data_IF_994784022877
#
_entry.id   IF_994784022877
#
_cell.length_a   1.000
_cell.length_b   1.000
_cell.length_c   1.000
_cell.angle_alpha   90.00
_cell.angle_beta   90.00
_cell.angle_gamma   90.00
#
_symmetry.space_group_name_H-M   'P 1'
#
loop_
_entity.id
_entity.type
_entity.pdbx_description
1 polymer ?
#
# COMPACT_ATOMS: atom_id res chain seq x y z
N UNK A 1 21.26 4.71 14.97
CA UNK A 1 20.67 5.56 13.99
C UNK A 1 19.96 6.34 15.03
N UNK A 2 19.77 7.52 15.06
CA UNK A 2 19.18 8.38 15.70
C UNK A 2 17.80 8.85 15.63
N UNK A 3 16.90 9.25 15.80
CA UNK A 3 15.09 9.11 15.58
C UNK A 3 14.74 9.93 14.15
N UNK A 4 15.95 11.04 13.89
CA UNK A 4 15.76 11.77 12.67
C UNK A 4 15.90 10.44 11.70
N UNK A 5 17.18 9.86 11.85
CA UNK A 5 17.77 8.81 10.75
C UNK A 5 16.83 7.68 10.49
N UNK A 6 16.17 6.80 11.48
CA UNK A 6 14.75 6.33 11.48
C UNK A 6 14.10 6.72 10.51
N UNK A 7 13.37 8.05 11.13
CA UNK A 7 12.52 8.50 10.38
C UNK A 7 12.62 8.85 8.56
N UNK A 8 13.34 9.53 8.22
CA UNK A 8 14.40 9.80 6.60
C UNK A 8 14.02 7.97 6.27
N UNK A 9 14.77 6.84 7.28
CA UNK A 9 15.01 6.38 6.32
C UNK A 9 13.91 5.13 6.13
N UNK A 10 12.79 5.59 6.97
CA UNK A 10 11.03 4.85 6.73
C UNK A 10 11.08 5.41 5.64
N UNK A 11 10.69 7.07 5.96
CA UNK A 11 10.00 7.60 4.58
C UNK A 11 10.89 7.86 2.94
N UNK A 12 11.72 6.87 3.09
CA UNK A 12 12.10 6.52 2.22
C UNK A 12 12.29 4.89 1.48
N UNK A 13 12.69 4.63 2.24
CA UNK A 13 12.46 2.87 1.95
C UNK A 13 11.82 1.51 2.10
N UNK A 14 10.59 2.46 3.56
CA UNK A 14 9.11 1.12 3.55
C UNK A 14 8.28 2.58 3.05
N UNK A 15 7.32 1.58 2.92
CA UNK A 15 5.96 1.58 2.19
C UNK A 15 5.02 0.94 3.01
N UNK A 16 3.37 1.54 3.19
CA UNK A 16 2.68 1.12 3.98
C UNK A 16 0.74 1.27 3.68
N UNK A 17 0.73 -0.05 3.84
CA UNK A 17 -0.94 -0.71 3.08
C UNK A 17 -1.77 -0.99 4.33
N UNK A 18 -2.84 -0.72 4.79
CA UNK A 18 -3.40 -0.69 6.42
C UNK A 18 -5.05 -1.03 5.88
N UNK A 19 -5.84 -1.54 6.65
CA UNK A 19 -6.83 -2.21 6.78
C UNK A 19 -7.75 -1.03 6.47
N UNK A 20 -7.62 -0.21 7.26
CA UNK A 20 -8.41 1.21 7.10
C UNK A 20 -8.15 2.35 6.12
N UNK A 21 -7.16 1.96 5.28
CA UNK A 21 -6.94 2.83 4.23
C UNK A 21 -5.89 4.05 4.60
N UNK A 22 -6.24 4.82 5.68
CA UNK A 22 -5.43 5.71 6.55
C UNK A 22 -5.23 6.85 5.76
N UNK A 23 -6.06 7.22 4.30
CA UNK A 23 -6.70 8.17 3.35
C UNK A 23 -6.47 9.46 4.56
N UNK A 24 -5.98 11.08 4.29
CA UNK A 24 -6.42 11.93 4.42
C UNK A 24 -7.18 12.52 3.64
N UNK A 25 -8.84 12.83 4.62
CA UNK A 25 -10.19 13.03 4.06
C UNK A 25 -10.35 14.50 3.44
N UNK A 26 -9.16 15.03 3.47
CA UNK A 26 -9.16 16.74 2.84
C UNK A 26 -8.67 16.68 2.25
N UNK A 27 -7.78 15.54 1.84
CA UNK A 27 -6.92 15.18 -0.08
C UNK A 27 -7.89 14.75 -0.42
N UNK A 28 -7.50 15.01 -2.14
CA UNK A 28 -8.06 14.25 -3.38
C UNK A 28 -7.16 12.71 -3.22
N UNK A 29 -7.59 11.80 -4.49
CA UNK A 29 -6.88 11.26 -4.15
C UNK A 29 -5.39 10.99 -4.86
N UNK A 30 -5.34 11.82 -5.87
CA UNK A 30 -4.17 12.40 -6.67
C UNK A 30 -3.28 13.43 -4.99
N UNK A 31 -3.48 13.78 -4.40
CA UNK A 31 -3.12 14.34 -3.31
C UNK A 31 -2.78 13.63 -2.56
N UNK A 32 -3.30 12.67 -1.54
CA UNK A 32 -2.78 11.53 -1.29
C UNK A 32 -1.51 10.92 -1.70
N UNK A 33 -1.77 10.76 -2.80
CA UNK A 33 -0.77 9.97 -3.47
C UNK A 33 0.62 10.73 -3.50
N UNK A 34 0.37 12.04 -3.83
CA UNK A 34 1.36 12.87 -4.09
C UNK A 34 2.24 13.26 -2.67
N UNK A 35 1.36 13.46 -1.73
CA UNK A 35 2.09 13.97 -0.18
C UNK A 35 3.05 13.21 -0.08
N UNK A 36 3.75 12.12 0.11
CA UNK A 36 4.72 11.46 0.40
C UNK A 36 5.84 11.95 -0.58
N UNK A 37 5.36 11.97 -1.78
CA UNK A 37 6.34 12.31 -2.65
C UNK A 37 6.71 13.76 -2.92
N UNK A 38 6.14 14.88 -2.34
CA UNK A 38 6.31 16.26 -2.37
C UNK A 38 7.47 16.36 -0.66
N UNK A 39 7.04 15.79 0.19
CA UNK A 39 7.21 15.54 1.85
C UNK A 39 9.33 15.11 1.38
N UNK A 40 9.28 14.29 0.36
CA UNK A 40 10.47 13.47 0.15
C UNK A 40 11.11 14.67 -1.07
N UNK A 41 10.61 15.47 -1.19
CA UNK A 41 11.42 16.75 -2.35
C UNK A 41 11.51 15.98 -4.34
N UNK A 42 10.50 14.62 -4.20
CA UNK A 42 9.97 14.69 -5.48
C UNK A 42 9.89 15.38 -6.84
N UNK A 43 10.89 15.99 -7.45
CA UNK A 43 10.41 16.73 -8.81
C UNK A 43 9.06 16.66 -9.29
N UNK A 44 9.17 15.29 -9.51
CA UNK A 44 8.29 14.53 -10.60
C UNK A 44 6.74 13.75 -9.67
N UNK A 45 6.42 14.64 -8.35
CA UNK A 45 5.75 13.79 -7.82
C UNK A 45 3.97 13.31 -8.61
N UNK A 46 4.03 14.84 -8.96
CA UNK A 46 2.44 14.80 -9.93
C UNK A 46 2.19 13.89 -11.13
N UNK A 47 3.35 13.67 -11.78
CA UNK A 47 3.08 12.98 -12.81
C UNK A 47 3.09 11.19 -12.36
N UNK A 48 4.26 10.84 -11.30
CA UNK A 48 4.69 10.22 -10.74
C UNK A 48 2.93 9.63 -10.36
N UNK A 49 2.38 10.75 -9.41
CA UNK A 49 1.46 9.84 -9.13
C UNK A 49 0.08 9.64 -9.67
N UNK A 50 -0.45 9.72 -10.87
CA UNK A 50 -1.24 10.27 -11.75
C UNK A 50 -0.76 8.90 -12.75
N UNK A 51 0.49 8.54 -12.73
CA UNK A 51 0.70 7.08 -13.60
C UNK A 51 0.65 6.06 -12.72
N UNK A 52 0.47 6.21 -10.93
CA UNK A 52 0.41 4.88 -10.28
C UNK A 52 -1.14 4.89 -10.14
N UNK A 53 -1.69 5.97 -10.29
CA UNK A 53 -3.46 6.13 -9.94
C UNK A 53 -4.27 4.99 -11.10
N UNK A 54 -3.40 5.81 -12.57
CA UNK A 54 -3.74 5.18 -13.56
C UNK A 54 -3.58 3.49 -13.14
N UNK A 55 -2.22 2.96 -13.26
CA UNK A 55 -2.13 1.41 -12.73
C UNK A 55 -3.00 0.58 -11.96
N UNK A 56 -3.54 1.76 -10.96
CA UNK A 56 -4.67 1.09 -10.01
C UNK A 56 -6.18 0.99 -10.81
N UNK A 57 -6.27 1.53 -11.51
CA UNK A 57 -7.60 1.57 -12.55
C UNK A 57 -8.49 3.15 -12.44
N UNK A 58 -7.57 3.75 -11.57
CA UNK A 58 -7.91 5.48 -10.79
C UNK A 58 -8.26 6.34 -11.89
N UNK A 59 -7.57 6.43 -12.77
CA UNK A 59 -7.37 7.45 -13.77
C UNK A 59 -8.04 8.61 -13.75
N UNK A 60 -9.72 8.30 -13.97
CA UNK A 60 -10.68 8.98 -14.11
C UNK A 60 -10.94 9.71 -12.33
N UNK A 61 -10.53 9.43 -11.77
CA UNK A 61 -10.90 9.44 -10.14
C UNK A 61 -9.56 10.24 -9.63
N UNK A 62 -8.71 10.70 -9.73
CA UNK A 62 -7.68 11.61 -9.62
C UNK A 62 -7.91 12.88 -8.31
N UNK A 63 -9.30 13.56 -8.94
CA UNK A 63 -9.76 14.81 -7.95
C UNK A 63 -10.84 14.41 -7.09
N UNK A 64 -11.51 13.16 -6.89
CA UNK A 64 -11.99 12.60 -5.96
C UNK A 64 -11.81 12.53 -4.69
N UNK A 65 -12.43 13.22 -3.48
CA UNK A 65 -11.97 12.69 -2.47
C UNK A 65 -12.51 11.40 -1.74
N UNK A 66 -12.19 11.18 -0.72
CA UNK A 66 -11.84 10.05 -0.01
C UNK A 66 -13.59 9.02 0.50
N UNK A 67 -14.41 10.15 0.78
CA UNK A 67 -15.66 9.93 0.76
C UNK A 67 -16.62 9.82 -0.37
N UNK A 68 -16.01 9.78 -1.31
CA UNK A 68 -16.68 9.87 -2.77
C UNK A 68 -16.43 8.53 -3.05
N UNK A 69 -15.64 7.80 -2.94
CA UNK A 69 -14.89 6.55 -3.11
C UNK A 69 -15.26 5.39 -2.46
N UNK A 70 -15.54 4.25 -3.16
CA UNK A 70 -15.41 2.80 -2.50
C UNK A 70 -14.74 2.76 -1.77
N UNK A 71 -15.08 1.48 -0.81
CA UNK A 71 -13.47 1.00 -0.06
C UNK A 71 -12.56 0.24 -1.13
N UNK A 72 -12.82 -0.58 -2.07
CA UNK A 72 -11.72 -0.93 -2.77
C UNK A 72 -11.29 0.20 -3.76
N UNK A 73 -11.80 1.60 -3.77
CA UNK A 73 -11.34 2.71 -4.40
C UNK A 73 -9.97 3.06 -3.92
N UNK A 74 -10.66 3.27 -2.47
CA UNK A 74 -9.87 3.87 -1.23
C UNK A 74 -8.86 3.05 -1.16
N UNK A 75 -8.59 1.42 -0.93
CA UNK A 75 -7.59 0.56 -0.54
C UNK A 75 -6.42 0.97 -2.20
N UNK A 76 -7.30 0.94 -3.22
CA UNK A 76 -6.16 1.15 -4.89
C UNK A 76 -5.29 2.36 -4.32
N UNK A 77 -5.71 3.31 -4.12
CA UNK A 77 -5.06 5.35 -3.70
C UNK A 77 -3.88 4.48 -2.48
N UNK A 78 -4.40 4.41 -1.77
CA UNK A 78 -3.41 3.37 0.05
C UNK A 78 -2.39 2.64 -1.15
N UNK A 79 -2.88 1.46 -2.02
CA UNK A 79 -1.60 1.14 -2.64
C UNK A 79 -1.04 2.02 -3.55
N UNK A 80 -1.70 2.63 -4.62
CA UNK A 80 -1.05 3.50 -5.23
C UNK A 80 -0.22 4.50 -4.57
N UNK A 81 0.12 5.37 -3.49
CA UNK A 81 0.39 5.79 -2.35
C UNK A 81 1.70 5.30 -1.90
N UNK A 82 1.40 3.84 -1.61
CA UNK A 82 2.15 3.11 -0.96
C UNK A 82 3.68 2.62 -1.83
N UNK A 83 3.55 2.41 -3.35
CA UNK A 83 4.34 1.83 -4.32
C UNK A 83 5.02 3.36 -4.74
N UNK A 84 4.20 4.39 -5.22
CA UNK A 84 4.59 5.62 -5.59
C UNK A 84 5.94 6.35 -5.54
N UNK A 85 6.19 5.94 -3.94
CA UNK A 85 7.72 6.24 -3.52
C UNK A 85 8.72 4.96 -3.40
N UNK A 86 8.73 4.13 -4.50
CA UNK A 86 9.18 3.58 -4.93
C UNK A 86 10.21 2.72 -3.78
N UNK A 87 9.50 2.05 -2.53
CA UNK A 87 9.74 1.36 -1.58
C UNK A 87 10.75 -0.27 -1.30
N UNK A 88 11.84 0.21 -0.83
CA UNK A 88 12.46 -1.35 -0.81
C UNK A 88 11.42 -2.65 0.00
N UNK A 89 11.06 -1.80 0.99
CA UNK A 89 9.59 -3.14 1.62
C UNK A 89 8.50 -2.49 1.78
N UNK A 90 7.34 -3.32 1.21
CA UNK A 90 6.01 -2.63 2.09
C UNK A 90 5.50 -4.01 2.91
N UNK A 91 5.05 -3.08 4.12
CA UNK A 91 4.00 -3.99 4.65
C UNK A 91 2.64 -3.70 4.74
N UNK A 92 1.93 -4.60 4.17
CA UNK A 92 0.64 -4.93 4.15
C UNK A 92 -0.39 -5.53 5.48
N UNK A 93 -1.13 -4.68 6.03
CA UNK A 93 -1.78 -5.10 7.57
C UNK A 93 -2.93 -5.31 7.21
N UNK A 94 -3.55 -6.24 6.89
CA UNK A 94 -4.92 -6.97 6.64
C UNK A 94 -5.48 -5.96 5.73
N UNK A 95 -5.15 -6.14 4.58
CA UNK A 95 -5.53 -5.31 3.66
C UNK A 95 -6.77 -5.38 2.52
N UNK A 96 -7.28 -6.69 2.91
CA UNK A 96 -8.83 -6.99 2.26
C UNK A 96 -9.60 -6.43 3.63
N UNK A 97 -9.28 -6.34 4.92
CA UNK A 97 -10.12 -6.81 5.87
C UNK A 97 -11.48 -5.90 5.70
N UNK A 98 -11.65 -5.22 5.58
CA UNK A 98 -12.70 -3.93 5.64
C UNK A 98 -13.39 -4.23 4.17
N UNK A 99 -13.15 -5.49 2.93
CA UNK A 99 -13.38 -5.11 1.52
C UNK A 99 -14.97 -6.34 1.95
N UNK A 100 -15.99 -6.33 0.94
CA UNK A 100 -16.05 -7.59 0.33
C UNK A 100 -15.22 -8.75 -0.23
N UNK A 101 -15.78 -10.20 -0.73
CA UNK A 101 -14.70 -11.28 -1.25
C UNK A 101 -14.01 -10.85 -2.68
N UNK A 102 -15.23 -10.29 -3.29
CA UNK A 102 -14.63 -9.85 -5.12
C UNK A 102 -13.95 -8.55 -4.80
N UNK A 103 -14.03 -7.39 -4.64
CA UNK A 103 -13.35 -6.35 -4.65
C UNK A 103 -11.77 -6.95 -3.32
N UNK A 104 -12.44 -7.30 -2.37
CA UNK A 104 -10.69 -7.91 -1.75
C UNK A 104 -10.09 -8.56 -2.57
N UNK A 105 -10.32 -9.78 -3.02
CA UNK A 105 -9.53 -10.51 -4.63
C UNK A 105 -9.01 -9.64 -5.37
N UNK A 106 -9.83 -8.41 -6.24
CA UNK A 106 -9.26 -7.75 -7.14
C UNK A 106 -7.87 -6.77 -6.51
N UNK A 107 -8.63 -6.09 -5.32
CA UNK A 107 -7.13 -5.44 -4.68
C UNK A 107 -6.23 -6.36 -4.29
N UNK A 108 -6.28 -8.20 -3.71
CA UNK A 108 -5.22 -8.57 -3.53
C UNK A 108 -4.39 -8.76 -4.79
N UNK A 109 -4.74 -9.17 -6.17
CA UNK A 109 -4.44 -9.22 -7.68
C UNK A 109 -3.37 -8.14 -7.87
N UNK A 110 -3.93 -7.10 -7.47
CA UNK A 110 -3.49 -6.10 -8.08
C UNK A 110 -2.00 -5.38 -6.92
N UNK A 111 -2.44 -5.67 -5.75
CA UNK A 111 -0.84 -5.99 -4.79
C UNK A 111 -0.09 -6.20 -5.41
N UNK A 112 0.04 -7.68 -5.50
CA UNK A 112 1.09 -8.81 -5.61
C UNK A 112 1.54 -8.48 -7.55
N UNK A 113 0.52 -8.08 -7.88
CA UNK A 113 1.20 -7.60 -9.47
C UNK A 113 2.27 -6.92 -9.73
N UNK A 114 1.75 -5.16 -8.75
CA UNK A 114 2.27 -4.20 -8.56
C UNK A 114 3.94 -4.48 -7.62
N UNK A 115 3.52 -5.38 -6.74
CA UNK A 115 4.94 -6.14 -6.14
C UNK A 115 5.94 -6.34 -6.90
N UNK A 116 5.57 -7.63 -7.82
CA UNK A 116 6.17 -8.48 -8.89
C UNK A 116 6.81 -7.44 -9.74
N UNK A 117 6.13 -6.54 -10.38
CA UNK A 117 6.44 -5.17 -11.55
C UNK A 117 7.92 -4.41 -10.80
N UNK A 118 7.16 -4.14 -9.45
CA UNK A 118 8.22 -2.92 -8.80
C UNK A 118 9.65 -3.74 -8.11
N UNK A 119 9.25 -4.53 -8.16
CA UNK A 119 10.94 -5.74 -7.33
C UNK A 119 10.67 -5.39 -5.91
N UNK A 120 9.79 -5.19 -4.93
CA UNK A 120 9.66 -4.66 -3.65
C UNK A 120 9.63 -6.14 -3.02
N UNK A 121 9.70 -5.92 -1.65
CA UNK A 121 9.70 -7.10 -0.55
C UNK A 121 8.48 -6.71 -0.37
N UNK A 122 7.30 -7.82 -0.25
CA UNK A 122 6.13 -7.77 0.51
C UNK A 122 6.24 -8.22 1.65
N UNK A 123 5.77 -7.40 2.65
CA UNK A 123 5.49 -8.46 4.21
C UNK A 123 4.16 -8.28 4.53
N UNK A 124 3.51 -9.22 4.22
CA UNK A 124 1.87 -9.02 4.59
C UNK A 124 1.54 -9.75 5.95
N UNK A 125 0.62 -9.40 6.35
CA UNK A 125 -0.05 -9.47 7.99
C UNK A 125 -1.33 -9.95 7.31
N UNK A 126 -1.30 -11.46 7.62
CA UNK A 126 -3.28 -11.38 7.38
C UNK A 126 -3.75 -12.96 8.22
N UNK A 127 -5.08 -12.38 8.74
CA UNK A 127 -5.49 -14.14 9.52
C UNK A 127 -6.06 -14.73 8.01
N UNK A 128 -6.09 -14.40 6.59
CA UNK A 128 -6.14 -15.77 5.45
C UNK A 128 -5.38 -15.98 5.39
N UNK A 129 -5.88 -17.40 5.29
CA UNK A 129 -4.61 -18.68 5.03
C UNK A 129 -4.80 -18.89 3.37
N UNK A 130 -5.45 -18.44 2.64
CA UNK A 130 -5.46 -18.43 1.25
C UNK A 130 -4.38 -17.49 0.99
N UNK A 131 -4.87 -16.36 1.21
CA UNK A 131 -3.77 -14.67 1.16
C UNK A 131 -2.26 -15.51 1.42
N UNK A 132 -2.03 -15.98 2.77
CA UNK A 132 -0.61 -16.04 3.45
C UNK A 132 -0.15 -17.29 2.21
N UNK A 133 -0.80 -18.37 1.55
CA UNK A 133 -0.44 -19.29 0.64
C UNK A 133 0.24 -18.95 -0.61
N UNK A 134 -0.18 -17.66 -0.81
CA UNK A 134 0.31 -16.83 -1.64
C UNK A 134 1.95 -16.17 -1.89
N UNK A 135 1.92 -16.29 -0.77
CA UNK A 135 3.74 -15.64 -0.37
C UNK A 135 4.37 -17.05 -0.11
N UNK A 136 6.06 -16.57 -0.39
CA UNK A 136 7.61 -17.57 -0.83
C UNK A 136 7.39 -18.08 0.64
N UNK A 137 7.79 -17.16 1.46
CA UNK A 137 7.49 -17.58 2.83
C UNK A 137 6.54 -17.45 3.90
N UNK A 138 6.31 -18.31 4.78
CA UNK A 138 5.36 -17.81 6.01
C UNK A 138 5.80 -17.78 7.07
N UNK A 139 5.06 -17.00 7.98
CA UNK A 139 5.44 -16.88 9.88
C UNK A 139 4.18 -16.99 10.49
N UNK A 140 3.84 -17.74 11.48
CA UNK A 140 3.16 -17.77 12.56
C UNK A 140 3.67 -17.20 13.97
N UNK A 141 2.58 -16.26 14.61
CA UNK A 141 3.04 -15.29 15.48
C UNK A 141 2.17 -15.94 17.03
N UNK A 142 2.81 -16.31 18.14
CA UNK A 142 1.82 -16.87 18.81
C UNK A 142 2.59 -16.40 20.36
N UNK A 143 2.13 -15.45 20.97
CA UNK A 143 2.20 -15.25 22.36
C UNK A 143 3.92 -14.27 22.57
N UNK A 144 3.90 -13.51 20.86
CA UNK A 144 4.79 -12.70 20.84
C UNK A 144 6.07 -13.22 20.21
N UNK A 145 6.09 -14.62 20.08
CA UNK A 145 7.02 -15.39 19.30
C UNK A 145 6.63 -15.82 17.70
N UNK A 146 7.25 -15.50 16.85
CA UNK A 146 7.45 -15.49 15.45
C UNK A 146 8.28 -16.96 15.08
N UNK A 147 7.54 -17.78 14.18
CA UNK A 147 7.90 -19.30 13.59
C UNK A 147 7.72 -19.31 12.54
N UNK A 148 8.84 -19.96 11.80
CA UNK A 148 8.88 -20.03 10.66
C UNK A 148 7.98 -20.99 10.02
N UNK A 149 6.52 -21.32 8.64
CA UNK A 149 6.02 -22.47 8.78
C UNK A 149 6.61 -22.98 7.56
N UNK A 150 7.20 -24.31 7.68
CA UNK A 150 7.42 -24.96 6.60
C UNK A 150 6.47 -25.83 5.69
#
# INVERSE_FOLDING_TARGET
>A
LDEDQRATLRSEKVGFVFQNFQLLPALTALENVMLPLELAGTQDAREKSEVFLARVGLGERLHHYPRTLSGGEQQRVAIARAFASAPVILFADEPTGNLDTETGANVVRLLFELNIEEGTTLVLVTHDTDLADRCQRKFTMSAGRLAEVL
#
